data_IF_704909254916
#
_entry.id   IF_704909254916
#
_cell.length_a   1.000
_cell.length_b   1.000
_cell.length_c   1.000
_cell.angle_alpha   90.00
_cell.angle_beta   90.00
_cell.angle_gamma   90.00
#
_symmetry.space_group_name_H-M   'P 1'
#
loop_
_entity.id
_entity.type
_entity.pdbx_description
1 polymer ?
#
# COMPACT_ATOMS: atom_id res chain seq x y z
N UNK A 1 48.00 3.28 -30.50
CA UNK A 1 47.37 2.73 -29.56
C UNK A 1 45.70 3.15 -29.54
N UNK A 2 44.85 1.67 -29.61
CA UNK A 2 43.62 1.88 -29.75
C UNK A 2 43.00 2.00 -29.35
N UNK A 3 42.10 3.19 -28.90
CA UNK A 3 41.35 3.62 -28.02
C UNK A 3 39.86 2.35 -28.38
N UNK A 4 40.06 1.84 -27.25
CA UNK A 4 39.03 0.91 -26.68
C UNK A 4 37.95 1.78 -26.49
N UNK A 5 36.86 1.62 -27.35
CA UNK A 5 35.72 2.30 -27.41
C UNK A 5 34.93 2.02 -25.85
N UNK A 6 34.75 2.81 -25.10
CA UNK A 6 34.32 2.41 -23.25
C UNK A 6 32.45 1.47 -23.51
N UNK A 7 32.19 1.59 -24.39
CA UNK A 7 31.10 1.21 -24.80
C UNK A 7 30.98 -0.69 -24.64
N UNK A 8 32.34 -1.12 -24.70
CA UNK A 8 32.47 -2.98 -24.72
C UNK A 8 32.94 -2.80 -23.16
N UNK A 9 33.18 -1.73 -22.34
CA UNK A 9 33.20 -2.55 -20.81
C UNK A 9 32.19 -3.08 -20.16
N UNK A 10 32.56 -4.47 -19.72
CA UNK A 10 31.37 -5.15 -19.15
C UNK A 10 31.52 -4.67 -17.37
N UNK A 11 30.39 -4.24 -17.84
CA UNK A 11 29.74 -3.49 -15.92
C UNK A 11 29.69 -4.86 -14.84
N UNK A 12 29.92 -4.40 -13.81
CA UNK A 12 29.57 -5.71 -13.18
C UNK A 12 28.54 -4.76 -11.60
N UNK A 13 28.09 -5.56 -10.88
CA UNK A 13 26.82 -5.09 -10.08
C UNK A 13 27.91 -5.55 -8.70
N UNK A 14 27.73 -4.91 -7.54
CA UNK A 14 27.94 -5.56 -6.05
C UNK A 14 27.44 -6.84 -5.57
N UNK A 15 27.93 -7.42 -4.15
CA UNK A 15 27.08 -8.37 -3.37
C UNK A 15 26.56 -7.56 -2.98
N UNK A 16 25.16 -8.44 -2.81
CA UNK A 16 24.06 -8.30 -1.68
C UNK A 16 24.28 -7.99 -0.05
N UNK A 17 24.16 -6.30 0.36
CA UNK A 17 24.19 -6.05 1.60
C UNK A 17 23.04 -6.42 2.15
N UNK A 18 23.11 -7.57 3.00
CA UNK A 18 22.22 -8.30 3.51
C UNK A 18 22.52 -9.02 5.21
N UNK A 19 21.75 -9.52 6.18
CA UNK A 19 21.67 -10.25 7.26
C UNK A 19 20.80 -11.15 7.32
N UNK A 20 21.09 -12.41 8.24
CA UNK A 20 19.88 -13.12 8.51
C UNK A 20 18.60 -12.24 8.96
N UNK A 21 18.66 -11.14 9.58
CA UNK A 21 17.45 -10.73 10.05
C UNK A 21 16.89 -9.70 8.97
N UNK A 22 17.43 -9.79 7.96
CA UNK A 22 16.60 -8.95 6.62
C UNK A 22 15.34 -9.49 6.71
N UNK A 23 14.46 -7.99 6.74
CA UNK A 23 12.90 -8.38 6.13
C UNK A 23 12.43 -7.58 5.12
N UNK A 24 13.34 -6.43 4.50
CA UNK A 24 12.84 -5.87 3.10
C UNK A 24 14.32 -5.86 2.19
N UNK A 25 13.94 -6.13 1.15
CA UNK A 25 14.88 -6.15 -0.03
C UNK A 25 14.63 -5.11 -0.60
N UNK A 26 15.73 -4.06 -0.95
CA UNK A 26 15.32 -3.04 -1.80
C UNK A 26 15.89 -3.12 -3.51
N UNK A 27 15.60 -3.10 -4.39
CA UNK A 27 16.51 -3.66 -5.77
C UNK A 27 16.36 -2.58 -6.27
N UNK A 28 17.92 -2.35 -6.49
CA UNK A 28 18.12 -1.07 -7.79
C UNK A 28 18.49 -2.01 -9.41
N UNK A 29 18.68 -1.01 -10.47
CA UNK A 29 18.66 -1.85 -11.68
C UNK A 29 20.28 -2.33 -11.89
N UNK A 30 21.60 -0.96 -11.82
CA UNK A 30 22.67 -1.30 -11.72
C UNK A 30 23.38 -0.05 -11.00
N UNK A 31 24.45 -0.10 -10.65
CA UNK A 31 25.26 0.89 -10.00
C UNK A 31 25.72 1.81 -11.27
N UNK A 32 25.48 3.21 -10.86
CA UNK A 32 25.83 3.99 -12.02
C UNK A 32 27.22 4.05 -11.72
N UNK A 33 28.16 4.66 -13.16
CA UNK A 33 29.14 5.21 -13.27
C UNK A 33 30.29 5.52 -11.52
N UNK A 34 29.74 6.40 -10.92
CA UNK A 34 30.33 7.05 -10.08
C UNK A 34 30.08 6.00 -8.74
N UNK A 35 29.05 4.93 -8.38
CA UNK A 35 29.29 3.91 -7.80
C UNK A 35 30.54 3.11 -8.38
N UNK A 36 30.43 2.29 -9.60
CA UNK A 36 31.38 1.56 -9.61
C UNK A 36 32.85 1.97 -9.52
N UNK A 37 33.29 3.48 -9.94
CA UNK A 37 34.03 3.92 -9.21
C UNK A 37 34.78 3.93 -7.97
N UNK A 38 33.88 4.71 -6.64
CA UNK A 38 34.18 4.10 -5.75
C UNK A 38 33.83 2.90 -4.79
N UNK A 39 33.64 1.28 -5.62
CA UNK A 39 33.18 0.74 -5.18
C UNK A 39 31.92 0.80 -3.97
N UNK A 40 31.00 1.85 -4.13
CA UNK A 40 30.01 2.06 -3.04
C UNK A 40 28.64 1.92 -3.66
N UNK A 41 27.75 1.34 -3.07
CA UNK A 41 26.12 1.84 -3.48
C UNK A 41 25.79 2.94 -3.34
N UNK A 42 25.04 3.37 -4.66
CA UNK A 42 24.63 5.19 -5.09
C UNK A 42 25.55 5.99 -4.22
N UNK A 43 26.67 6.02 -4.66
CA UNK A 43 27.97 6.57 -4.32
C UNK A 43 27.64 8.30 -5.09
N UNK A 44 27.20 8.65 -5.78
CA UNK A 44 26.58 9.65 -6.45
C UNK A 44 26.36 10.76 -5.87
N UNK A 45 26.66 12.18 -5.47
CA UNK A 45 26.14 13.10 -4.07
C UNK A 45 24.95 13.42 -4.56
N UNK A 46 24.27 13.51 -5.87
CA UNK A 46 23.25 13.96 -6.30
C UNK A 46 21.77 12.37 -6.22
N UNK A 47 22.69 11.73 -5.54
CA UNK A 47 21.69 10.15 -5.44
C UNK A 47 20.93 10.54 -4.51
N UNK A 48 19.34 10.42 -4.20
CA UNK A 48 18.26 10.41 -2.90
C UNK A 48 17.79 9.22 -2.32
N UNK A 49 18.84 8.24 -2.70
CA UNK A 49 18.73 7.11 -2.02
C UNK A 49 19.10 6.62 -0.31
N UNK A 50 20.23 7.42 0.17
CA UNK A 50 20.94 7.45 1.16
C UNK A 50 19.93 8.75 1.87
N UNK A 51 19.68 9.90 1.55
CA UNK A 51 18.66 10.84 1.96
C UNK A 51 17.22 10.27 2.15
N UNK A 52 16.63 9.35 1.29
CA UNK A 52 15.30 8.81 1.64
C UNK A 52 15.59 7.23 2.74
N UNK A 53 16.32 6.52 2.46
CA UNK A 53 16.41 5.55 3.30
C UNK A 53 16.51 5.88 4.92
N UNK A 54 17.73 7.30 5.25
CA UNK A 54 17.51 7.78 5.93
C UNK A 54 16.63 7.87 6.80
N UNK A 55 16.21 9.06 5.77
CA UNK A 55 15.04 10.18 6.41
C UNK A 55 13.58 9.45 6.73
N UNK A 56 13.34 8.24 5.95
CA UNK A 56 12.29 7.28 6.46
C UNK A 56 12.42 7.21 8.11
N UNK A 57 13.19 7.02 8.56
CA UNK A 57 13.60 6.84 10.02
C UNK A 57 13.57 8.50 10.37
N UNK A 58 14.16 9.68 10.25
CA UNK A 58 14.17 10.70 10.80
C UNK A 58 15.88 10.74 11.14
N UNK A 59 16.47 10.38 10.65
CA UNK A 59 17.93 10.14 10.61
C UNK A 59 18.46 11.07 9.29
N UNK A 60 20.18 11.30 9.48
CA UNK A 60 21.01 11.99 8.33
C UNK A 60 21.60 10.45 8.06
N UNK A 61 22.24 10.39 6.46
CA UNK A 61 23.26 9.55 6.32
C UNK A 61 24.66 10.12 7.12
N UNK A 62 25.20 8.81 7.23
CA UNK A 62 26.71 8.46 7.83
C UNK A 62 27.41 9.07 6.59
N UNK A 63 28.39 9.93 7.43
CA UNK A 63 29.69 9.63 6.24
C UNK A 63 30.15 8.97 5.72
N UNK A 64 30.89 8.25 6.61
CA UNK A 64 31.58 6.44 5.82
C UNK A 64 30.90 5.18 5.38
N UNK A 65 30.94 5.27 4.12
CA UNK A 65 29.89 4.23 3.76
C UNK A 65 29.94 3.03 4.32
N UNK A 66 30.81 2.26 5.12
CA UNK A 66 30.14 1.00 6.04
C UNK A 66 29.15 1.50 6.92
N UNK A 67 29.12 2.61 7.84
CA UNK A 67 28.18 2.87 8.53
C UNK A 67 27.09 2.84 8.14
N UNK A 68 26.77 3.40 6.63
CA UNK A 68 25.79 3.25 5.92
C UNK A 68 25.36 1.87 5.66
N UNK A 69 26.51 0.80 5.61
CA UNK A 69 25.54 -0.68 5.19
C UNK A 69 25.88 -0.83 6.79
N UNK A 70 25.89 -0.90 7.87
CA UNK A 70 25.41 -1.68 9.22
C UNK A 70 24.35 -0.58 9.35
N UNK A 71 23.79 0.27 9.30
CA UNK A 71 22.65 1.16 9.60
C UNK A 71 21.54 0.09 8.78
N UNK A 72 21.73 0.22 7.14
CA UNK A 72 20.90 -1.07 6.61
C UNK A 72 20.75 -2.00 7.24
N UNK A 73 21.66 -2.84 7.55
CA UNK A 73 21.45 -4.18 8.35
C UNK A 73 20.83 -3.81 9.77
N UNK A 74 21.40 -2.78 10.74
CA UNK A 74 20.30 -2.83 11.69
C UNK A 74 19.15 -2.47 11.71
N UNK A 75 18.57 -1.96 10.44
CA UNK A 75 17.27 -1.28 9.88
C UNK A 75 16.79 -2.95 9.42
N UNK A 76 17.49 -3.71 9.03
CA UNK A 76 16.92 -4.97 8.86
C UNK A 76 16.27 -4.78 7.33
N UNK A 77 16.94 -3.77 6.36
CA UNK A 77 17.04 -4.00 5.12
C UNK A 77 17.81 -4.33 4.87
N UNK A 78 17.74 -4.87 3.31
CA UNK A 78 18.34 -5.80 2.06
C UNK A 78 18.87 -5.06 1.47
N UNK A 79 20.01 -5.00 0.66
CA UNK A 79 19.87 -4.00 -0.97
C UNK A 79 20.80 -4.89 -1.69
N UNK A 80 20.48 -4.48 -2.95
CA UNK A 80 21.12 -5.85 -4.55
C UNK A 80 20.72 -4.80 -5.73
N UNK A 81 20.51 -5.40 -6.63
CA UNK A 81 20.77 -4.67 -7.90
C UNK A 81 20.11 -5.58 -8.58
N UNK A 82 19.07 -5.84 -9.43
CA UNK A 82 18.60 -6.77 -10.71
C UNK A 82 19.80 -7.28 -11.75
N UNK A 83 20.59 -6.39 -11.74
CA UNK A 83 21.78 -6.93 -12.81
C UNK A 83 23.09 -7.40 -12.35
N UNK A 84 23.79 -7.92 -12.27
CA UNK A 84 24.77 -9.06 -12.28
C UNK A 84 26.22 -7.84 -13.09
N UNK A 85 25.88 -8.24 -14.41
CA UNK A 85 26.53 -7.21 -15.47
C UNK A 85 25.74 -6.86 -16.42
N UNK A 86 26.48 -5.79 -16.97
CA UNK A 86 25.48 -5.52 -18.27
C UNK A 86 27.14 -5.14 -19.23
N UNK A 87 26.78 -4.41 -20.28
CA UNK A 87 27.35 -3.45 -21.36
C UNK A 87 26.06 -1.88 -21.02
N UNK A 88 27.04 -0.65 -20.75
CA UNK A 88 26.13 0.65 -20.51
C UNK A 88 27.13 1.71 -20.97
N UNK A 89 26.47 2.49 -22.02
CA UNK A 89 27.17 4.03 -22.61
C UNK A 89 26.76 4.64 -21.61
N UNK A 90 27.84 5.26 -20.92
CA UNK A 90 26.96 6.39 -19.92
C UNK A 90 26.31 6.16 -18.25
N UNK A 91 25.48 6.70 -17.65
CA UNK A 91 25.12 6.27 -16.44
C UNK A 91 23.45 5.95 -16.75
N UNK A 92 22.74 6.02 -17.67
CA UNK A 92 21.23 6.08 -17.89
C UNK A 92 21.16 4.72 -17.94
N UNK A 93 19.71 4.40 -17.24
CA UNK A 93 19.15 2.95 -17.70
C UNK A 93 18.74 2.51 -18.67
N UNK A 94 18.69 3.46 -19.69
CA UNK A 94 18.34 3.75 -21.34
C UNK A 94 19.03 2.72 -22.11
N UNK A 95 20.63 2.67 -21.58
CA UNK A 95 21.40 2.46 -22.20
C UNK A 95 21.76 1.27 -22.07
N UNK A 96 21.49 0.58 -21.53
CA UNK A 96 22.04 -1.44 -20.94
C UNK A 96 21.38 -2.50 -21.78
N UNK A 97 22.65 -2.77 -21.93
CA UNK A 97 22.17 -3.86 -22.90
C UNK A 97 23.48 -5.47 -22.69
N UNK A 98 23.25 -6.17 -22.88
CA UNK A 98 23.83 -7.90 -23.04
C UNK A 98 23.53 -8.15 -21.76
N UNK A 99 22.51 -7.68 -20.80
CA UNK A 99 22.46 -7.78 -19.22
C UNK A 99 22.29 -9.01 -18.81
N UNK A 100 23.14 -9.85 -17.69
CA UNK A 100 22.89 -10.92 -16.86
C UNK A 100 22.50 -10.35 -15.82
N UNK A 101 21.16 -11.05 -14.90
CA UNK A 101 20.27 -10.89 -14.53
C UNK A 101 21.63 -11.38 -12.96
N UNK A 102 20.85 -11.00 -11.90
CA UNK A 102 21.44 -11.72 -10.13
C UNK A 102 20.59 -12.74 -10.05
N UNK A 103 20.86 -13.52 -8.95
CA UNK A 103 20.00 -14.93 -8.73
C UNK A 103 19.35 -14.02 -7.35
N UNK A 104 18.42 -13.15 -8.04
CA UNK A 104 17.31 -13.11 -6.87
C UNK A 104 16.41 -13.67 -6.21
N UNK A 105 16.02 -14.75 -7.11
CA UNK A 105 15.44 -16.29 -6.33
C UNK A 105 16.25 -17.19 -5.66
N UNK A 106 16.92 -17.44 -5.96
CA UNK A 106 18.20 -17.75 -5.02
C UNK A 106 18.32 -17.02 -3.71
N UNK A 107 18.57 -15.93 -3.90
CA UNK A 107 18.55 -15.26 -2.72
C UNK A 107 17.42 -14.99 -1.51
N UNK A 108 16.20 -14.67 -2.88
CA UNK A 108 14.84 -14.67 -1.50
C UNK A 108 14.81 -16.28 -0.87
N UNK A 109 15.08 -17.53 -1.41
CA UNK A 109 14.72 -18.55 -1.18
C UNK A 109 15.64 -18.93 0.38
N UNK A 110 17.08 -18.32 0.06
CA UNK A 110 18.37 -18.05 1.22
C UNK A 110 17.47 -17.29 2.35
N UNK A 111 17.14 -16.21 2.00
CA UNK A 111 16.88 -15.41 3.03
C UNK A 111 15.15 -14.99 3.49
N UNK A 112 14.43 -15.94 3.98
CA UNK A 112 13.00 -16.36 3.90
C UNK A 112 11.99 -15.38 4.84
N UNK A 113 12.87 -14.50 5.52
CA UNK A 113 12.40 -13.59 6.65
C UNK A 113 12.43 -11.79 5.74
N UNK A 114 12.39 -12.41 4.53
CA UNK A 114 12.41 -11.20 3.55
C UNK A 114 11.11 -11.26 2.93
N UNK A 115 9.81 -10.72 3.44
CA UNK A 115 8.27 -10.34 2.87
C UNK A 115 8.61 -9.60 2.00
N UNK A 116 9.21 -8.87 2.14
CA UNK A 116 8.90 -7.62 0.74
C UNK A 116 9.83 -7.15 0.24
N UNK A 117 9.61 -6.64 -1.08
CA UNK A 117 10.89 -6.30 -2.46
C UNK A 117 10.35 -4.88 -2.95
N UNK A 118 10.97 -4.05 -2.66
CA UNK A 118 10.83 -2.68 -3.10
C UNK A 118 11.66 -2.19 -4.52
N UNK A 119 11.24 -2.20 -5.49
CA UNK A 119 12.32 -1.98 -6.64
C UNK A 119 11.95 -0.53 -6.50
N UNK A 120 13.69 -0.11 -6.74
CA UNK A 120 13.69 1.44 -6.78
C UNK A 120 14.09 1.69 -8.65
N UNK A 121 12.85 2.14 -8.82
CA UNK A 121 11.87 2.09 -10.51
C UNK A 121 12.04 1.13 -11.37
N UNK A 122 11.16 1.49 -12.36
CA UNK A 122 10.70 0.61 -13.27
C UNK A 122 11.63 -0.23 -14.30
N UNK A 123 12.65 -0.01 -14.70
CA UNK A 123 13.49 -1.35 -14.73
C UNK A 123 13.23 -2.19 -13.97
N UNK A 124 13.96 -2.06 -12.53
CA UNK A 124 14.02 -2.79 -11.51
C UNK A 124 12.44 -3.68 -11.32
N UNK A 125 11.39 -2.97 -11.16
CA UNK A 125 10.04 -3.24 -11.07
C UNK A 125 9.93 -4.54 -12.23
N UNK A 126 9.92 -3.87 -13.97
CA UNK A 126 9.72 -4.60 -14.42
C UNK A 126 10.26 -6.05 -15.09
N UNK A 127 11.85 -5.75 -14.42
CA UNK A 127 12.61 -7.41 -13.93
C UNK A 127 12.25 -7.94 -13.45
N UNK A 128 12.07 -7.81 -11.91
CA UNK A 128 11.29 -8.43 -10.84
C UNK A 128 10.78 -9.19 -11.05
N UNK A 129 9.18 -8.71 -11.77
CA UNK A 129 8.00 -9.25 -11.97
C UNK A 129 8.21 -10.48 -13.24
N UNK A 130 8.93 -10.32 -14.40
CA UNK A 130 9.08 -11.14 -15.06
C UNK A 130 9.96 -12.14 -14.48
N UNK A 131 11.59 -11.99 -14.48
CA UNK A 131 12.37 -13.11 -14.18
C UNK A 131 12.72 -13.33 -12.31
N UNK A 132 12.11 -12.91 -11.42
CA UNK A 132 12.16 -13.38 -10.10
C UNK A 132 10.90 -14.15 -10.00
N UNK A 133 9.81 -13.28 -9.56
CA UNK A 133 8.55 -13.96 -9.03
C UNK A 133 8.16 -14.63 -9.25
N UNK A 134 8.28 -15.56 -10.63
CA UNK A 134 7.68 -16.85 -11.31
C UNK A 134 8.09 -17.62 -10.51
N UNK A 135 9.18 -17.57 -9.95
CA UNK A 135 10.00 -18.86 -9.06
C UNK A 135 10.01 -18.66 -7.81
N UNK A 136 9.26 -18.02 -7.20
CA UNK A 136 9.33 -17.97 -5.79
C UNK A 136 7.88 -18.60 -5.48
N UNK A 137 8.26 -19.44 -4.77
CA UNK A 137 7.21 -20.48 -4.17
C UNK A 137 6.37 -20.24 -2.80
N UNK A 138 6.42 -18.55 -2.60
CA UNK A 138 5.88 -18.38 -0.79
C UNK A 138 5.13 -16.95 -1.22
N UNK A 139 4.51 -16.45 -0.53
CA UNK A 139 3.94 -15.00 -0.44
C UNK A 139 5.55 -14.08 -0.38
N UNK A 140 5.13 -13.42 -1.17
CA UNK A 140 6.28 -11.90 -1.81
C UNK A 140 5.25 -10.82 -1.90
N UNK A 141 5.74 -9.87 -1.37
CA UNK A 141 5.23 -8.43 -1.72
C UNK A 141 5.67 -7.50 -2.02
N UNK A 142 5.88 -7.17 -3.08
CA UNK A 142 6.55 -6.22 -4.00
C UNK A 142 5.79 -4.49 -4.15
N UNK A 143 6.30 -3.75 -3.88
CA UNK A 143 6.51 -2.71 -4.29
C UNK A 143 7.43 -1.68 -5.44
N UNK A 144 6.96 -1.25 -6.17
CA UNK A 144 8.05 0.06 -7.33
C UNK A 144 8.11 1.19 -6.23
N UNK A 145 8.96 1.79 -6.19
CA UNK A 145 8.91 2.73 -5.53
C UNK A 145 9.73 3.96 -6.68
N UNK A 146 9.96 5.27 -6.32
CA UNK A 146 10.04 6.06 -7.56
C UNK A 146 11.44 6.33 -7.38
N UNK A 147 12.31 6.16 -8.54
CA UNK A 147 13.88 6.19 -8.61
C UNK A 147 14.49 7.39 -7.71
N UNK A 148 15.38 6.85 -7.58
CA UNK A 148 16.41 7.80 -6.27
C UNK A 148 17.60 8.41 -7.50
N UNK A 149 17.83 8.39 -8.41
CA UNK A 149 18.27 9.25 -9.42
C UNK A 149 17.83 10.47 -9.65
N UNK A 150 18.70 11.79 -9.78
CA UNK A 150 18.14 13.13 -9.85
C UNK A 150 17.84 12.82 -11.37
N UNK A 151 17.87 12.10 -12.51
CA UNK A 151 16.56 11.93 -13.84
C UNK A 151 15.01 11.81 -13.56
N UNK A 152 14.52 11.13 -12.29
CA UNK A 152 13.25 11.16 -12.28
C UNK A 152 12.73 12.64 -11.92
N UNK A 153 12.97 13.65 -12.10
CA UNK A 153 12.36 15.17 -11.79
C UNK A 153 10.85 15.45 -12.15
N UNK A 154 10.04 14.47 -12.51
CA UNK A 154 8.55 14.67 -12.43
C UNK A 154 7.70 14.31 -11.71
N UNK A 155 8.68 13.97 -10.38
CA UNK A 155 8.03 13.47 -9.31
C UNK A 155 8.39 14.93 -8.23
N UNK A 156 7.72 15.51 -7.36
CA UNK A 156 8.79 16.06 -5.75
C UNK A 156 9.37 15.36 -5.18
N UNK A 157 10.39 15.86 -4.46
CA UNK A 157 10.78 15.17 -3.03
C UNK A 157 10.15 14.97 -2.15
N UNK A 158 9.34 15.51 -2.04
CA UNK A 158 8.42 15.21 -0.84
C UNK A 158 7.73 14.08 -1.59
N UNK A 159 6.66 13.91 -2.09
CA UNK A 159 6.29 12.75 -2.94
C UNK A 159 6.46 11.79 -2.84
N UNK A 160 8.25 12.04 -3.48
CA UNK A 160 9.23 10.47 -3.21
C UNK A 160 9.07 10.33 -1.40
N UNK A 161 9.24 10.81 -0.65
CA UNK A 161 9.64 10.29 0.30
C UNK A 161 8.39 9.86 0.79
N UNK A 162 7.18 10.48 0.90
CA UNK A 162 6.32 9.94 1.25
C UNK A 162 5.71 8.22 0.89
N UNK A 163 6.23 8.19 -0.58
CA UNK A 163 6.05 6.80 -1.25
C UNK A 163 7.55 5.95 -0.76
N UNK A 164 8.54 6.52 -0.35
CA UNK A 164 9.61 5.82 0.20
C UNK A 164 9.39 5.40 1.69
N UNK A 165 8.55 5.88 2.40
CA UNK A 165 7.75 5.52 4.26
C UNK A 165 7.32 4.18 4.19
N UNK A 166 6.57 3.93 2.80
CA UNK A 166 6.28 2.40 2.71
C UNK A 166 7.00 1.58 3.61
N UNK A 167 8.71 1.56 2.55
CA UNK A 167 9.95 0.79 3.43
C UNK A 167 9.58 0.66 4.73
N UNK A 168 9.25 1.40 5.66
CA UNK A 168 9.33 1.45 6.87
C UNK A 168 7.78 1.12 7.58
N UNK A 169 6.69 1.55 6.64
CA UNK A 169 5.59 0.61 7.15
C UNK A 169 5.81 -0.68 6.95
N UNK A 170 6.40 -1.34 6.06
CA UNK A 170 6.55 -2.69 5.61
C UNK A 170 7.45 -3.17 6.96
N UNK A 171 8.33 -3.04 7.90
CA UNK A 171 9.78 -3.12 8.14
C UNK A 171 8.51 -2.81 9.70
N UNK A 172 7.65 -2.39 10.48
CA UNK A 172 7.00 -2.11 11.09
C UNK A 172 5.10 -3.32 11.22
N UNK A 173 5.29 -3.67 9.80
CA UNK A 173 4.45 -4.73 9.67
C UNK A 173 2.85 -3.67 9.75
N UNK A 174 3.09 -2.62 9.62
CA UNK A 174 2.23 -1.59 8.88
C UNK A 174 1.41 -1.37 7.44
N UNK A 175 1.06 -3.05 7.27
CA UNK A 175 0.54 -3.22 5.71
C UNK A 175 -0.87 -3.26 5.58
N UNK A 176 -1.38 -2.67 4.31
CA UNK A 176 -2.81 -3.23 4.16
C UNK A 176 -2.84 -4.13 2.86
N UNK A 177 -4.20 -4.41 2.72
CA UNK A 177 -3.55 -4.89 0.79
C UNK A 177 -5.44 -4.49 0.25
N UNK A 178 -5.08 -4.19 -0.80
CA UNK A 178 -6.15 -3.38 -1.77
C UNK A 178 -6.67 -4.35 -3.01
N UNK A 179 -7.95 -3.96 -2.96
CA UNK A 179 -8.68 -4.34 -3.64
C UNK A 179 -9.62 -3.44 -4.06
N UNK A 180 -10.08 -3.59 -5.11
CA UNK A 180 -11.31 -2.59 -6.45
C UNK A 180 -12.50 -3.46 -6.58
N UNK A 181 -13.38 -2.87 -6.41
CA UNK A 181 -14.80 -3.60 -6.97
C UNK A 181 -15.52 -2.43 -7.88
N UNK A 182 -15.95 -2.93 -8.80
CA UNK A 182 -16.56 -2.77 -9.69
C UNK A 182 -17.86 -2.85 -9.61
N UNK A 183 -19.06 -1.46 -9.08
CA UNK A 183 -19.89 -1.44 -8.98
C UNK A 183 -20.90 -0.41 -9.84
N UNK A 184 -22.25 -0.74 -9.97
CA UNK A 184 -23.29 0.54 -10.30
C UNK A 184 -23.16 1.55 -9.96
N UNK A 185 -22.87 1.84 -8.73
CA UNK A 185 -22.18 3.08 -7.65
C UNK A 185 -21.13 3.53 -8.18
N UNK A 186 -20.13 2.92 -8.81
CA UNK A 186 -18.85 3.13 -9.17
C UNK A 186 -17.80 2.31 -9.17
N UNK A 187 -16.38 3.02 -8.67
CA UNK A 187 -15.53 2.14 -8.01
C UNK A 187 -15.46 1.64 -6.57
N UNK A 188 -15.96 0.87 -6.11
CA UNK A 188 -16.02 0.61 -4.55
C UNK A 188 -13.90 0.29 -4.27
N UNK A 189 -13.28 0.54 -3.09
CA UNK A 189 -12.27 0.06 -2.92
C UNK A 189 -12.16 -0.38 -1.75
N UNK A 190 -11.51 -1.79 -1.26
CA UNK A 190 -11.22 -2.05 -0.40
C UNK A 190 -9.98 -2.50 0.32
N UNK A 191 -9.86 -2.33 1.51
CA UNK A 191 -8.87 -2.38 2.14
C UNK A 191 -8.61 -3.71 3.35
N UNK A 192 -8.10 -4.64 3.54
CA UNK A 192 -7.97 -5.43 4.59
C UNK A 192 -6.33 -5.11 5.25
N UNK A 193 -6.53 -6.35 6.20
CA UNK A 193 -5.03 -7.25 6.89
C UNK A 193 -5.18 -8.15 6.21
N UNK A 194 -4.56 -9.11 7.18
CA UNK A 194 -4.11 -10.41 6.87
C UNK A 194 -5.20 -11.33 7.73
N UNK A 195 -6.31 -10.20 8.45
CA UNK A 195 -6.59 -11.50 9.48
C UNK A 195 -8.93 -10.53 8.98
N UNK A 196 -8.93 -9.71 8.43
CA UNK A 196 -9.93 -8.29 8.56
C UNK A 196 -10.14 -7.34 7.49
N UNK A 197 -10.98 -6.97 7.15
CA UNK A 197 -11.37 -5.78 6.27
C UNK A 197 -11.52 -4.59 7.36
N UNK A 198 -10.25 -3.53 6.92
CA UNK A 198 -10.45 -2.53 7.75
C UNK A 198 -11.15 -0.95 7.11
N UNK A 199 -11.42 -1.06 6.00
CA UNK A 199 -12.18 -0.09 5.66
C UNK A 199 -12.79 -0.23 3.76
N UNK A 200 -13.76 0.60 4.16
CA UNK A 200 -14.08 0.55 2.59
C UNK A 200 -14.74 1.80 2.30
N UNK A 201 -14.11 2.51 0.99
CA UNK A 201 -14.01 3.91 0.41
C UNK A 201 -15.26 3.30 -0.78
N UNK A 202 -16.43 4.14 -0.79
CA UNK A 202 -17.30 4.26 -1.84
C UNK A 202 -16.71 5.39 -2.39
N UNK A 203 -17.16 5.65 -4.15
CA UNK A 203 -16.78 6.51 -4.81
C UNK A 203 -17.19 7.74 -4.12
N UNK A 204 -16.30 8.82 -4.28
CA UNK A 204 -16.11 10.04 -4.25
C UNK A 204 -15.39 10.22 -2.88
N UNK A 205 -14.62 9.27 -2.22
CA UNK A 205 -14.23 9.02 -0.89
C UNK A 205 -12.35 9.49 -1.09
N UNK A 206 -12.28 10.27 -0.59
CA UNK A 206 -10.52 10.12 0.04
C UNK A 206 -9.74 9.17 0.80
N UNK A 207 -8.81 8.29 0.33
CA UNK A 207 -8.28 7.40 0.87
C UNK A 207 -7.63 7.94 1.60
N UNK A 208 -7.75 7.81 2.76
CA UNK A 208 -6.35 7.73 3.80
C UNK A 208 -5.27 6.22 4.07
N UNK A 209 -4.40 7.04 3.35
CA UNK A 209 -2.96 6.46 3.27
C UNK A 209 -2.12 6.04 4.41
N UNK A 210 -2.61 7.40 5.39
CA UNK A 210 -1.37 7.77 6.08
C UNK A 210 -1.06 5.86 7.44
N UNK A 211 0.35 6.30 7.18
CA UNK A 211 1.23 5.60 7.66
C UNK A 211 0.61 4.01 7.39
N UNK A 212 0.39 3.32 6.63
CA UNK A 212 0.50 2.11 5.49
C UNK A 212 1.32 1.73 4.71
N UNK A 213 2.03 0.56 4.36
CA UNK A 213 2.79 0.15 3.23
C UNK A 213 1.50 -0.56 2.04
N UNK A 214 1.03 -0.16 0.93
CA UNK A 214 -0.59 -1.09 0.92
C UNK A 214 -0.08 -1.72 -0.25
N UNK A 215 0.38 -3.04 -0.59
CA UNK A 215 -0.31 -3.94 -1.47
C UNK A 215 -1.00 -4.48 -2.42
N UNK A 216 -1.58 -4.61 -3.72
CA UNK A 216 -2.41 -5.58 -3.85
C UNK A 216 -2.99 -6.77 -3.33
N UNK A 217 -4.60 -6.68 -3.42
CA UNK A 217 -5.23 -7.35 -2.68
C UNK A 217 -4.63 -8.54 -1.79
N UNK A 218 -5.54 -9.42 -1.18
CA UNK A 218 -5.24 -10.54 -0.33
C UNK A 218 -6.65 -11.42 -0.28
N UNK A 219 -6.53 -12.52 -0.03
CA UNK A 219 -7.79 -13.84 0.21
C UNK A 219 -9.09 -12.42 0.67
N UNK A 220 -8.77 -12.01 1.81
CA UNK A 220 -9.92 -11.49 2.85
C UNK A 220 -10.19 -10.17 1.65
N UNK A 221 -9.23 -9.35 1.52
CA UNK A 221 -9.32 -8.00 0.10
C UNK A 221 -10.47 -8.69 -0.86
N UNK A 222 -9.75 -9.77 -1.36
CA UNK A 222 -10.49 -10.31 -3.11
C UNK A 222 -11.71 -11.22 -2.56
N UNK A 223 -12.09 -12.04 -1.74
CA UNK A 223 -13.27 -12.12 -1.36
C UNK A 223 -14.14 -11.20 -0.52
N UNK A 224 -13.86 -10.27 -0.20
CA UNK A 224 -14.66 -8.45 0.13
C UNK A 224 -15.08 -8.47 -0.91
N UNK A 225 -13.89 -8.25 -2.28
CA UNK A 225 -14.43 -7.36 -3.23
C UNK A 225 -15.43 -7.83 -4.10
N UNK A 226 -16.16 -9.60 -4.34
CA UNK A 226 -16.51 -10.21 -4.73
C UNK A 226 -17.76 -10.16 -4.31
N UNK A 227 -18.17 -10.11 -2.71
CA UNK A 227 -19.00 -9.94 -1.92
C UNK A 227 -19.85 -8.54 -2.18
N UNK A 228 -18.73 -7.27 -2.40
CA UNK A 228 -19.31 -6.05 -2.40
C UNK A 228 -19.76 -6.28 -4.35
N UNK A 229 -19.34 -6.45 -4.84
CA UNK A 229 -20.15 -6.58 -6.44
C UNK A 229 -21.19 -7.68 -6.30
N UNK A 230 -20.92 -8.56 -5.75
CA UNK A 230 -21.82 -9.20 -5.63
C UNK A 230 -23.98 -8.69 -5.14
N UNK A 231 -23.52 -7.88 -3.55
CA UNK A 231 -24.43 -6.93 -2.98
C UNK A 231 -24.92 -5.95 -4.08
N UNK A 232 -23.96 -5.46 -4.59
CA UNK A 232 -24.47 -4.40 -5.55
C UNK A 232 -25.00 -4.84 -7.35
N UNK A 233 -25.04 -6.04 -6.74
CA UNK A 233 -26.36 -7.06 -7.92
C UNK A 233 -27.81 -7.58 -7.50
N UNK A 234 -27.55 -7.86 -6.29
CA UNK A 234 -28.40 -7.41 -5.59
C UNK A 234 -28.70 -9.64 -5.16
N UNK A 235 -27.57 -10.16 -5.50
CA UNK A 235 -27.44 -11.53 -5.22
C UNK A 235 -27.15 -11.77 -3.93
N UNK A 236 -26.74 -10.91 -2.96
CA UNK A 236 -26.43 -11.37 -1.54
C UNK A 236 -27.08 -9.92 -0.93
N UNK A 237 -27.40 -10.30 0.66
CA UNK A 237 -28.28 -9.19 1.36
C UNK A 237 -27.45 -9.39 3.18
N UNK A 238 -26.67 -10.29 2.54
CA UNK A 238 -25.91 -10.72 3.89
C UNK A 238 -24.25 -10.55 3.81
N UNK A 239 -23.26 -9.87 4.34
CA UNK A 239 -21.87 -9.98 4.33
C UNK A 239 -21.32 -11.20 5.24
N UNK A 240 -20.53 -12.07 4.50
CA UNK A 240 -19.61 -13.35 5.05
C UNK A 240 -18.32 -12.56 4.86
N UNK A 241 -17.67 -11.80 5.79
CA UNK A 241 -16.79 -11.48 5.80
C UNK A 241 -16.07 -11.08 7.13
N UNK A 242 -14.44 -11.21 6.92
CA UNK A 242 -14.30 -10.90 8.77
C UNK A 242 -14.36 -9.23 8.82
N UNK A 243 -14.73 -8.74 9.87
CA UNK A 243 -14.28 -6.91 10.23
C UNK A 243 -13.94 -6.80 11.62
N UNK A 244 -13.61 -5.83 12.18
CA UNK A 244 -14.03 -5.42 13.28
C UNK A 244 -14.31 -4.30 13.76
N UNK A 245 -15.43 -3.86 14.60
CA UNK A 245 -15.97 -2.82 15.00
C UNK A 245 -15.13 -2.32 16.46
N UNK A 246 -14.65 -1.22 15.78
CA UNK A 246 -13.84 -0.18 16.75
C UNK A 246 -14.26 0.85 16.76
N UNK A 247 -14.09 1.44 18.15
CA UNK A 247 -14.68 2.81 18.55
C UNK A 247 -14.21 2.95 20.19
N UNK A 248 -14.30 4.25 20.54
CA UNK A 248 -15.15 4.38 21.90
C UNK A 248 -16.27 3.31 22.38
N UNK A 249 -16.65 3.35 24.11
CA UNK A 249 -17.45 2.19 24.12
C UNK A 249 -19.13 2.71 23.74
N UNK A 250 -19.02 4.14 23.34
CA UNK A 250 -20.97 4.00 22.63
C UNK A 250 -20.66 4.10 21.44
N UNK A 251 -19.60 4.39 20.92
CA UNK A 251 -19.24 4.24 19.09
C UNK A 251 -19.56 2.69 19.07
N UNK A 252 -18.97 1.70 19.55
CA UNK A 252 -19.21 0.16 19.80
C UNK A 252 -20.80 0.32 19.54
N UNK A 253 -21.73 0.69 20.86
CA UNK A 253 -22.78 0.16 21.09
C UNK A 253 -23.97 0.79 19.18
N UNK A 254 -23.39 1.86 19.26
CA UNK A 254 -23.85 2.60 17.98
C UNK A 254 -23.81 1.97 17.06
N UNK A 255 -22.49 1.27 16.26
CA UNK A 255 -22.38 0.23 15.38
C UNK A 255 -22.98 -1.39 15.79
N UNK A 256 -22.77 -1.67 17.01
CA UNK A 256 -23.58 -3.27 17.44
C UNK A 256 -25.16 -2.80 16.63
N UNK A 257 -25.94 -1.99 17.22
CA UNK A 257 -27.05 -1.77 17.39
C UNK A 257 -27.41 -1.21 15.58
N UNK A 258 -26.73 -0.64 14.88
CA UNK A 258 -26.91 -0.77 13.04
C UNK A 258 -26.80 -1.55 12.67
N UNK A 259 -25.81 -2.53 13.14
CA UNK A 259 -25.43 -3.87 12.34
C UNK A 259 -26.90 -4.43 12.71
N UNK A 260 -27.95 -4.56 13.36
CA UNK A 260 -29.12 -5.40 13.58
C UNK A 260 -30.14 -4.58 12.46
N UNK A 261 -30.31 -3.79 11.77
CA UNK A 261 -31.12 -3.31 11.46
C UNK A 261 -30.94 -3.75 9.93
N UNK A 262 -32.07 -5.35 9.66
CA UNK A 262 -32.01 -5.46 8.40
C UNK A 262 -31.91 -4.99 7.04
N UNK A 263 -31.99 -5.59 5.83
CA UNK A 263 -31.51 -5.09 4.94
C UNK A 263 -33.17 -4.93 4.07
N UNK A 264 -32.91 -3.48 3.52
CA UNK A 264 -34.06 -3.05 2.84
C UNK A 264 -35.04 -2.71 4.11
N UNK A 265 -34.26 -1.86 5.43
CA UNK A 265 -34.95 -1.36 6.17
C UNK A 265 -34.30 -0.09 6.67
N UNK A 266 -35.19 0.76 7.37
CA UNK A 266 -34.69 2.06 7.73
C UNK A 266 -34.83 2.23 9.79
N UNK A 267 -33.64 3.12 10.44
CA UNK A 267 -34.11 3.24 11.35
C UNK A 267 -33.47 4.88 11.58
N UNK A 268 -34.66 5.63 12.43
CA UNK A 268 -33.89 7.39 12.27
C UNK A 268 -33.46 7.08 13.76
N UNK A 269 -31.86 8.61 13.65
CA UNK A 269 -31.11 8.83 14.21
C UNK A 269 -31.26 8.43 15.62
N UNK A 270 -32.75 8.96 16.45
CA UNK A 270 -33.56 9.15 17.63
C UNK A 270 -33.76 7.40 18.01
N UNK A 271 -34.21 6.62 17.50
CA UNK A 271 -34.25 5.53 17.42
C UNK A 271 -32.79 4.55 17.98
N UNK A 272 -31.89 4.96 17.09
CA UNK A 272 -30.61 4.62 17.04
C UNK A 272 -29.71 4.94 18.37
N UNK A 273 -29.89 6.20 18.81
CA UNK A 273 -29.48 6.54 20.00
C UNK A 273 -30.35 6.29 21.20
N UNK A 274 -31.40 6.21 20.89
CA UNK A 274 -31.91 5.19 22.13
C UNK A 274 -31.78 3.52 22.13
N UNK A 275 -31.61 3.04 21.61
CA UNK A 275 -30.99 1.04 21.26
C UNK A 275 -29.42 1.32 21.79
N UNK A 276 -28.73 2.53 21.47
CA UNK A 276 -27.70 2.67 22.14
C UNK A 276 -27.23 3.08 23.33
N UNK A 277 -28.51 3.50 23.92
CA UNK A 277 -28.91 3.90 25.84
C UNK A 277 -28.86 5.44 25.94
N UNK A 278 -28.87 5.94 24.78
CA UNK A 278 -29.00 7.27 25.35
C UNK A 278 -29.87 8.22 23.90
N UNK A 279 -31.07 8.23 24.45
CA UNK A 279 -32.06 8.43 23.20
C UNK A 279 -31.96 10.15 23.10
N UNK A 280 -31.31 10.81 23.72
CA UNK A 280 -30.94 12.28 23.04
C UNK A 280 -30.11 12.51 23.12
N UNK A 281 -29.17 11.31 22.22
CA UNK A 281 -27.97 11.72 21.81
C UNK A 281 -27.77 11.10 20.05
N UNK A 282 -29.29 11.89 19.69
CA UNK A 282 -28.96 11.67 18.48
C UNK A 282 -27.85 12.37 17.07
N UNK A 283 -27.55 13.63 18.14
CA UNK A 283 -26.48 14.28 17.10
C UNK A 283 -25.01 13.62 17.29
N UNK A 284 -25.08 12.80 18.54
CA UNK A 284 -23.53 12.55 18.85
C UNK A 284 -23.11 11.55 17.89
N UNK A 285 -24.53 10.27 17.85
CA UNK A 285 -24.87 9.16 17.14
C UNK A 285 -24.08 9.87 15.42
N UNK A 286 -24.78 10.62 14.72
CA UNK A 286 -24.58 11.39 13.89
C UNK A 286 -22.75 11.73 13.14
N UNK A 287 -22.06 12.26 14.45
CA UNK A 287 -20.85 12.01 14.80
C UNK A 287 -19.93 10.79 14.70
N UNK A 288 -20.57 9.85 15.05
CA UNK A 288 -19.97 8.24 15.07
C UNK A 288 -20.13 7.80 13.75
N UNK A 289 -21.12 7.84 12.98
CA UNK A 289 -21.51 7.28 11.69
C UNK A 289 -20.77 8.22 10.85
N UNK A 290 -20.42 9.47 10.85
CA UNK A 290 -19.29 9.99 10.11
C UNK A 290 -18.11 9.87 9.80
N UNK A 291 -17.72 9.12 11.23
CA UNK A 291 -16.13 8.00 11.43
C UNK A 291 -16.19 6.49 10.89
N UNK A 292 -17.54 5.91 10.37
CA UNK A 292 -17.68 4.87 9.89
C UNK A 292 -16.87 4.38 8.75
N UNK A 293 -15.70 3.50 9.18
CA UNK A 293 -14.88 2.81 7.53
C UNK A 293 -15.10 2.13 7.00
N UNK A 294 -16.53 1.27 7.59
CA UNK A 294 -16.76 0.47 6.47
C UNK A 294 -18.31 0.32 6.55
N UNK A 295 -18.57 1.51 5.60
CA UNK A 295 -19.59 1.67 5.08
C UNK A 295 -20.21 0.21 4.10
N UNK A 296 -21.48 0.01 3.76
CA UNK A 296 -21.82 -0.83 3.77
C UNK A 296 -22.52 -2.16 4.62
N UNK A 297 -21.13 -2.42 5.23
CA UNK A 297 -20.88 -3.77 6.17
C UNK A 297 -21.71 -3.58 7.61
N UNK A 298 -20.84 -2.21 7.87
CA UNK A 298 -21.94 -1.32 9.09
C UNK A 298 -22.78 -0.50 8.29
N UNK A 299 -23.93 -0.65 8.18
CA UNK A 299 -24.97 -0.01 7.13
C UNK A 299 -25.38 1.03 7.52
N UNK A 300 -24.69 2.14 7.99
CA UNK A 300 -24.75 3.74 7.81
C UNK A 300 -26.13 4.49 6.75
N UNK A 301 -26.02 4.10 6.11
CA UNK A 301 -26.88 4.23 4.62
C UNK A 301 -28.76 4.16 5.52
N UNK A 302 -28.38 3.16 6.14
CA UNK A 302 -30.10 2.70 7.08
C UNK A 302 -30.62 3.92 7.94
N UNK A 303 -29.53 4.98 8.39
CA UNK A 303 -29.99 5.78 9.14
C UNK A 303 -30.96 6.92 8.87
N UNK A 304 -31.59 7.85 8.90
CA UNK A 304 -32.54 8.59 8.55
C UNK A 304 -32.67 9.42 9.15
N UNK A 305 -33.12 11.27 8.41
CA UNK A 305 -33.84 11.54 9.89
C UNK A 305 -35.48 11.57 10.32
N UNK A 306 -36.30 12.01 10.71
CA UNK A 306 -37.64 11.80 10.97
C UNK A 306 -37.90 12.27 9.54
N UNK A 307 -38.94 11.62 9.63
CA UNK A 307 -40.01 10.96 8.21
C UNK A 307 -39.05 10.28 6.91
N UNK A 308 -37.99 9.67 7.46
CA UNK A 308 -37.17 9.11 5.75
C UNK A 308 -36.30 10.26 5.32
N UNK A 309 -36.09 11.38 5.74
CA UNK A 309 -35.35 12.43 4.97
C UNK A 309 -33.74 11.96 5.48
N UNK A 310 -33.25 11.77 3.68
CA UNK A 310 -31.72 11.72 4.15
C UNK A 310 -31.39 13.44 4.12
N UNK A 311 -30.22 13.66 5.20
CA UNK A 311 -29.85 14.25 6.19
C UNK A 311 -28.35 14.91 6.00
N UNK A 312 -27.94 13.86 4.95
CA UNK A 312 -26.32 13.74 5.31
C UNK A 312 -25.90 12.68 5.26
N UNK A 313 -25.14 12.51 4.44
CA UNK A 313 -24.08 10.99 4.34
C UNK A 313 -22.90 11.18 4.40
N UNK A 314 -21.82 10.52 5.09
CA UNK A 314 -20.30 10.35 5.45
C UNK A 314 -19.83 11.87 5.64
N UNK A 315 -20.68 12.69 6.13
CA UNK A 315 -20.07 13.77 6.24
C UNK A 315 -20.94 14.85 5.08
N UNK A 316 -21.34 14.45 3.94
CA UNK A 316 -21.55 15.23 2.87
C UNK A 316 -23.48 15.45 2.71
N UNK A 317 -23.74 16.90 2.51
CA UNK A 317 -25.33 16.73 2.79
C UNK A 317 -25.79 16.73 1.54
N UNK A 318 -26.69 16.28 1.64
CA UNK A 318 -27.96 15.37 0.10
C UNK A 318 -26.49 14.55 -0.69
N UNK A 319 -25.93 13.47 -0.14
CA UNK A 319 -25.32 12.66 -0.54
C UNK A 319 -26.02 11.70 -1.30
N UNK A 320 -26.00 12.05 -2.97
CA UNK A 320 -26.62 10.81 -3.61
C UNK A 320 -26.20 9.23 -3.49
N UNK A 321 -25.33 9.07 -2.82
CA UNK A 321 -24.89 7.50 -2.05
C UNK A 321 -25.68 7.07 -1.09
N UNK A 322 -26.39 7.70 -0.38
CA UNK A 322 -27.30 7.14 0.30
C UNK A 322 -28.60 6.73 0.04
N UNK A 323 -29.38 7.93 -0.69
CA UNK A 323 -30.39 7.47 -1.20
C UNK A 323 -30.49 6.21 -2.65
N UNK A 324 -29.03 6.61 -3.92
CA UNK A 324 -28.52 4.97 -4.10
C UNK A 324 -28.85 3.55 -3.20
N UNK A 325 -28.31 3.55 -2.50
CA UNK A 325 -27.86 2.43 -1.39
C UNK A 325 -29.36 2.21 -1.34
N UNK A 326 -30.35 2.88 -0.67
CA UNK A 326 -31.23 2.84 -0.09
C UNK A 326 -32.78 2.40 -1.70
N UNK A 327 -32.25 2.45 -1.98
CA UNK A 327 -33.31 2.33 -3.65
C UNK A 327 -32.56 0.86 -3.77
N UNK A 328 -31.41 1.28 -3.61
CA UNK A 328 -30.28 -0.79 -4.38
C UNK A 328 -31.21 -1.92 -3.61
N UNK A 329 -31.54 -1.41 -2.04
CA UNK A 329 -31.93 -2.51 -1.32
C UNK A 329 -33.57 -2.50 -1.11
N UNK A 330 -34.16 -1.23 -1.31
CA UNK A 330 -35.27 -1.25 -1.72
C UNK A 330 -36.10 -2.34 -3.07
N UNK A 331 -35.09 -2.67 -3.91
CA UNK A 331 -35.06 -3.46 -5.39
C UNK A 331 -35.32 -4.96 -5.40
#
# INVERSE_FOLDING_TARGET
MSNLDKSDLILRSFKPIINNESKVLILGTMPGAESLRQQQYYAHPRNFFWPFVYGIFNEKPEAHYNKRIDFLKKKNIALWDVYKSCKRKGSLDSNISDEVPNDVAGLLNTYPNIKFVFCNGGTSEKHFRKNVLPDIKRDIFYMRLPSTSPANASISLEQKMQMWLSVRYALENRIRYKSVARTNLGMVTIFSDDDCVTDILLPGSEPQYENFAVFPGNNVAEHARKQVEDYFKGRIRVFDIPFEVQGTPFEIKVYNALLKVPYGSTITYRELAEIAGNRNAARAVGQVLRKNRLPILIPCHRVTGSGGKNIGFMGVRDNPVQDFLLKLESS
#
